data_IF_588249769307
#
_entry.id   IF_588249769307
#
_cell.length_a   1.000
_cell.length_b   1.000
_cell.length_c   1.000
_cell.angle_alpha   90.00
_cell.angle_beta   90.00
_cell.angle_gamma   90.00
#
_symmetry.space_group_name_H-M   'P 1'
#
loop_
_entity.id
_entity.type
_entity.pdbx_description
1 polymer ?
#
# COMPACT_ATOMS: atom_id res chain seq x y z
N UNK A 1 -6.27 14.10 -9.31
CA UNK A 1 -5.82 13.69 -8.46
C UNK A 1 -5.13 12.53 -8.49
N UNK A 2 -5.74 11.14 -8.40
CA UNK A 2 -4.59 10.36 -8.50
C UNK A 2 -4.19 9.70 -9.51
N UNK A 3 -4.24 10.00 -10.46
CA UNK A 3 -2.81 9.60 -11.67
C UNK A 3 -1.77 10.32 -11.81
N UNK A 4 -1.91 11.60 -11.38
CA UNK A 4 -0.65 12.13 -11.15
C UNK A 4 0.09 11.85 -10.18
N UNK A 5 -0.67 11.22 -9.13
CA UNK A 5 0.28 10.49 -7.30
C UNK A 5 0.41 9.47 -7.99
N UNK A 6 -0.15 8.45 -8.86
CA UNK A 6 0.54 7.05 -9.22
C UNK A 6 1.54 7.62 -10.44
N UNK A 7 1.78 8.43 -10.93
CA UNK A 7 2.80 8.92 -11.63
C UNK A 7 4.00 9.74 -11.10
N UNK A 8 3.97 9.90 -9.95
CA UNK A 8 4.84 10.39 -8.83
C UNK A 8 5.34 9.30 -8.02
N UNK A 9 4.54 8.69 -7.52
CA UNK A 9 4.74 7.26 -6.99
C UNK A 9 5.38 5.61 -7.65
N UNK A 10 5.08 6.46 -9.06
CA UNK A 10 6.17 5.61 -10.50
C UNK A 10 7.34 5.59 -10.45
N UNK A 11 7.53 7.31 -10.58
CA UNK A 11 9.14 7.52 -10.31
C UNK A 11 9.63 7.35 -8.96
N UNK A 12 9.15 7.50 -7.76
CA UNK A 12 10.01 6.75 -6.69
C UNK A 12 10.18 5.79 -6.79
N UNK A 13 9.55 4.61 -6.92
CA UNK A 13 9.27 3.31 -7.09
C UNK A 13 10.81 2.81 -7.78
N UNK A 14 11.05 3.81 -8.84
CA UNK A 14 12.48 3.32 -10.15
C UNK A 14 13.73 3.73 -9.13
N UNK A 15 13.46 5.08 -8.16
CA UNK A 15 14.17 6.38 -7.75
C UNK A 15 14.80 5.04 -6.58
N UNK A 16 13.56 4.34 -5.93
CA UNK A 16 13.84 3.51 -4.72
C UNK A 16 14.34 2.06 -5.17
N UNK A 17 14.28 1.64 -6.42
CA UNK A 17 15.21 0.21 -7.19
C UNK A 17 13.98 -0.93 -6.17
N UNK A 18 12.97 -0.47 -6.41
CA UNK A 18 11.78 -1.65 -5.95
C UNK A 18 11.17 -2.76 -6.93
N UNK A 19 12.17 -4.04 -6.84
CA UNK A 19 12.18 -4.93 -8.15
C UNK A 19 10.62 -5.44 -8.70
N UNK A 20 9.21 -4.76 -7.99
CA UNK A 20 7.69 -5.44 -8.06
C UNK A 20 6.92 -3.64 -8.05
N UNK A 21 7.04 -2.85 -8.48
CA UNK A 21 6.13 -1.98 -8.38
C UNK A 21 4.95 -1.67 -7.78
N UNK A 22 5.22 -2.20 -6.20
CA UNK A 22 4.46 -2.08 -5.27
C UNK A 22 4.09 -1.03 -4.73
N UNK A 23 4.73 -0.05 -4.55
CA UNK A 23 3.57 1.35 -4.71
C UNK A 23 3.02 1.96 -5.44
N UNK A 24 3.03 1.61 -7.11
CA UNK A 24 2.55 2.14 -8.29
C UNK A 24 1.19 1.36 -8.20
N UNK A 25 1.49 -0.21 -8.20
CA UNK A 25 -0.25 -0.97 -7.90
C UNK A 25 -0.68 -0.78 -6.74
N UNK A 26 -0.44 -0.31 -5.72
CA UNK A 26 -1.03 0.51 -4.30
C UNK A 26 -1.66 1.63 -4.95
N UNK A 27 -1.05 2.78 -5.09
CA UNK A 27 -1.58 3.63 -5.45
C UNK A 27 -2.81 3.68 -6.64
N UNK A 28 -2.49 2.95 -7.57
CA UNK A 28 -4.17 2.95 -8.94
C UNK A 28 -5.16 2.06 -8.33
N UNK A 29 -4.44 0.66 -7.56
CA UNK A 29 -5.87 0.29 -6.62
C UNK A 29 -6.09 0.74 -5.52
N UNK A 30 -5.76 2.13 -4.96
CA UNK A 30 -6.17 3.16 -3.99
C UNK A 30 -7.38 4.16 -4.36
N UNK A 31 -7.02 4.16 -5.81
CA UNK A 31 -7.32 5.41 -6.24
C UNK A 31 -8.99 4.41 -7.23
N UNK A 32 -9.01 3.48 -7.60
CA UNK A 32 -10.12 2.62 -8.13
C UNK A 32 -10.61 1.99 -7.07
N UNK A 33 -10.70 1.97 -5.74
CA UNK A 33 -11.23 2.37 -4.40
C UNK A 33 -11.89 2.94 -3.68
N UNK A 34 -11.06 4.40 -4.15
CA UNK A 34 -11.76 5.48 -3.39
C UNK A 34 -12.94 5.96 -4.63
N UNK A 35 -13.07 5.77 -5.43
CA UNK A 35 -13.43 6.04 -6.77
C UNK A 35 -14.93 5.15 -6.84
N UNK A 36 -15.07 3.81 -6.31
CA UNK A 36 -16.04 2.94 -5.86
C UNK A 36 -16.84 3.39 -4.44
N UNK A 37 -15.75 3.77 -3.87
CA UNK A 37 -16.48 4.31 -2.23
C UNK A 37 -17.06 5.44 -2.13
N UNK A 38 -16.35 6.67 -3.26
CA UNK A 38 -17.46 8.09 -3.42
C UNK A 38 -18.96 7.74 -3.52
N UNK A 39 -19.86 6.48 -4.22
CA UNK A 39 -20.68 6.04 -4.69
C UNK A 39 -21.82 6.13 -3.31
N UNK A 40 -20.95 5.63 -2.34
CA UNK A 40 -21.56 5.35 -0.78
C UNK A 40 -21.40 6.95 0.23
N UNK A 41 -20.62 8.10 -0.31
CA UNK A 41 -20.44 9.27 -0.03
C UNK A 41 -19.42 9.25 1.32
N UNK A 42 -18.16 8.35 1.21
CA UNK A 42 -17.32 8.24 1.46
C UNK A 42 -16.57 8.83 0.90
N UNK A 43 -15.82 10.42 1.67
CA UNK A 43 -15.12 11.10 1.32
C UNK A 43 -13.23 10.96 1.45
N UNK A 44 -12.71 11.29 0.76
CA UNK A 44 -11.35 10.70 0.78
C UNK A 44 -10.38 10.56 2.55
N UNK A 45 -10.80 12.00 2.78
CA UNK A 45 -10.22 12.09 4.06
C UNK A 45 -10.71 11.07 5.20
N UNK A 46 -11.86 10.59 5.34
CA UNK A 46 -12.10 9.23 6.33
C UNK A 46 -11.90 8.61 5.97
N UNK A 47 -11.36 8.18 4.76
CA UNK A 47 -10.92 6.97 4.21
C UNK A 47 -9.53 6.79 4.31
N UNK A 48 -8.70 7.92 4.39
CA UNK A 48 -7.14 7.89 4.70
C UNK A 48 -7.51 7.84 6.07
N UNK A 49 -7.83 8.56 6.96
CA UNK A 49 -7.82 8.54 8.46
C UNK A 49 -8.17 7.37 9.01
N UNK A 50 -9.55 6.28 8.37
CA UNK A 50 -9.68 5.17 8.37
C UNK A 50 -8.35 4.30 8.25
N UNK A 51 -7.29 4.16 7.35
CA UNK A 51 -6.50 3.22 7.15
C UNK A 51 -5.53 3.69 7.71
N UNK A 52 -5.19 5.23 8.47
CA UNK A 52 -3.96 5.46 9.48
C UNK A 52 -4.02 4.22 10.90
N UNK A 53 -5.69 4.42 11.40
CA UNK A 53 -6.18 3.88 12.53
C UNK A 53 -5.81 2.30 12.13
N UNK A 54 -6.53 1.96 11.26
CA UNK A 54 -6.44 0.47 11.08
C UNK A 54 -5.16 -0.01 10.84
N UNK A 55 -3.63 0.58 10.20
CA UNK A 55 -2.50 0.28 10.12
C UNK A 55 -1.70 -0.22 11.70
N UNK A 56 -2.34 1.26 12.74
CA UNK A 56 -1.46 1.62 14.08
C UNK A 56 -2.23 0.78 14.64
N UNK A 57 -2.94 0.29 14.59
CA UNK A 57 -4.23 -0.65 15.59
C UNK A 57 -3.60 -1.85 15.08
N UNK A 58 -3.66 -2.90 13.75
CA UNK A 58 -2.81 -3.98 13.53
C UNK A 58 -1.20 -4.01 13.89
N UNK A 59 -0.78 -3.26 13.28
CA UNK A 59 1.29 -2.89 13.89
C UNK A 59 1.08 -2.68 15.43
N UNK A 60 0.30 -2.38 16.25
CA UNK A 60 0.10 -1.66 17.31
C UNK A 60 -0.08 -3.35 18.29
N UNK A 61 -1.17 -3.85 17.72
CA UNK A 61 -1.31 -4.97 18.93
C UNK A 61 -0.35 -6.50 18.74
N UNK A 62 0.34 -6.46 17.14
CA UNK A 62 1.30 -7.63 17.00
C UNK A 62 2.11 -7.11 16.23
N UNK A 63 3.00 -6.43 15.85
CA UNK A 63 4.31 -6.23 15.21
C UNK A 63 5.00 -7.40 14.96
N UNK A 64 5.36 -8.11 15.61
CA UNK A 64 6.25 -8.96 15.45
C UNK A 64 5.78 -10.83 14.59
N UNK A 65 4.86 -10.81 14.76
CA UNK A 65 3.83 -11.81 14.28
C UNK A 65 3.62 -10.82 12.81
N UNK A 66 3.17 -10.10 12.60
CA UNK A 66 2.32 -9.21 11.56
C UNK A 66 4.17 -9.34 10.70
N UNK A 67 5.29 -9.03 10.96
CA UNK A 67 6.39 -8.88 10.35
C UNK A 67 6.92 -10.46 9.55
N UNK A 68 6.78 -11.42 10.51
CA UNK A 68 6.84 -13.00 10.80
C UNK A 68 6.20 -13.15 9.55
N UNK A 69 4.51 -13.28 9.29
CA UNK A 69 3.85 -13.44 8.37
C UNK A 69 4.46 -12.57 7.00
N UNK A 70 4.52 -11.91 7.31
CA UNK A 70 5.29 -10.52 5.52
C UNK A 70 6.25 -11.46 5.28
N UNK A 71 7.12 -11.35 5.99
CA UNK A 71 8.36 -12.14 6.17
C UNK A 71 8.16 -13.77 5.03
N UNK A 72 7.35 -14.79 5.88
CA UNK A 72 6.97 -15.60 4.95
C UNK A 72 6.16 -15.98 3.63
N UNK A 73 5.07 -14.61 3.81
CA UNK A 73 4.73 -14.53 2.15
C UNK A 73 5.59 -14.02 1.15
N UNK A 74 6.62 -12.78 1.59
CA UNK A 74 7.33 -12.55 0.53
C UNK A 74 8.81 -13.73 0.28
N UNK A 75 9.06 -14.60 1.01
CA UNK A 75 9.35 -16.00 0.42
C UNK A 75 9.02 -16.69 -0.07
N UNK A 76 7.85 -17.27 -0.06
CA UNK A 76 6.50 -17.31 -0.64
C UNK A 76 6.62 -17.01 -2.42
N UNK A 77 6.71 -15.74 -2.03
CA UNK A 77 6.61 -15.32 -3.51
C UNK A 77 7.61 -15.06 -4.24
N UNK A 78 9.11 -15.68 -3.96
CA UNK A 78 10.60 -15.71 -4.44
C UNK A 78 10.67 -15.06 -5.18
N UNK A 79 10.34 -13.45 -4.45
CA UNK A 79 11.04 -12.57 -4.09
C UNK A 79 12.26 -12.09 -3.38
N UNK A 80 12.88 -13.33 -3.76
CA UNK A 80 14.67 -12.61 -3.42
C UNK A 80 14.76 -11.31 -4.08
N UNK A 81 14.48 -10.24 -2.90
CA UNK A 81 15.38 -9.12 -3.66
C UNK A 81 17.18 -9.60 -3.35
N UNK A 82 17.54 -10.03 -4.45
CA UNK A 82 18.89 -10.27 -4.74
C UNK A 82 19.27 -8.72 -4.18
N UNK A 83 20.27 -8.62 -3.32
CA UNK A 83 20.84 -7.65 -2.78
C UNK A 83 21.62 -6.80 -4.14
#
# INVERSE_FOLDING_TARGET
GGILAAFFVFMGNRLCADPGYAGTTGSLTITVILFVCSFVGLTPEMFIAGICIAILTIQGIDQVRASIILGKIAKKFNRHAKE
#
